data_IF_222815842889
#
_entry.id   IF_222815842889
#
_cell.length_a   1.000
_cell.length_b   1.000
_cell.length_c   1.000
_cell.angle_alpha   90.00
_cell.angle_beta   90.00
_cell.angle_gamma   90.00
#
_symmetry.space_group_name_H-M   'P 1'
#
loop_
_entity.id
_entity.type
_entity.pdbx_description
1 polymer ?
#
# COMPACT_ATOMS: atom_id res chain seq x y z
N UNK A 1 -20.96 -13.72 5.01
CA UNK A 1 -21.10 -14.23 6.32
C UNK A 1 -21.42 -12.82 7.01
N UNK A 2 -20.37 -12.31 8.07
CA UNK A 2 -20.67 -11.15 8.76
C UNK A 2 -21.10 -10.50 7.95
N UNK A 3 -20.87 -9.08 7.24
CA UNK A 3 -20.95 -7.95 6.42
C UNK A 3 -22.48 -8.24 5.73
N UNK A 4 -22.88 -9.54 4.73
CA UNK A 4 -24.26 -9.75 4.70
C UNK A 4 -25.28 -9.88 5.65
N UNK A 5 -24.93 -10.30 7.19
CA UNK A 5 -26.03 -10.17 7.77
C UNK A 5 -26.31 -8.58 8.05
N UNK A 6 -25.20 -7.55 8.47
CA UNK A 6 -25.52 -6.73 8.81
C UNK A 6 -25.70 -5.98 7.89
N UNK A 7 -25.38 -6.21 6.41
CA UNK A 7 -26.61 -5.03 5.53
C UNK A 7 -27.76 -5.78 5.41
N UNK A 8 -27.88 -6.71 6.05
CA UNK A 8 -29.53 -7.22 5.87
C UNK A 8 -30.18 -6.50 6.89
N UNK A 9 -29.98 -6.06 8.04
CA UNK A 9 -30.24 -5.79 9.47
C UNK A 9 -30.29 -3.83 8.61
N UNK A 10 -29.39 -3.61 8.51
CA UNK A 10 -29.64 -2.19 7.48
C UNK A 10 -30.64 -2.05 6.57
N UNK A 11 -31.03 -2.86 5.83
CA UNK A 11 -31.90 -2.99 4.36
C UNK A 11 -30.93 -3.15 3.16
N UNK A 12 -29.77 -3.27 3.02
CA UNK A 12 -28.90 -3.83 2.17
C UNK A 12 -28.74 -4.59 1.53
N UNK A 13 -29.10 -4.99 0.21
CA UNK A 13 -29.15 -6.59 -0.32
C UNK A 13 -27.34 -6.82 -0.83
N UNK A 14 -27.01 -7.18 -0.42
CA UNK A 14 -25.45 -7.67 -0.37
C UNK A 14 -25.19 -9.02 -1.11
N UNK A 15 -24.55 -8.80 -2.46
CA UNK A 15 -24.23 -9.75 -3.40
C UNK A 15 -22.83 -9.94 -3.34
N UNK A 16 -22.08 -11.42 -3.33
CA UNK A 16 -20.82 -11.26 -3.34
C UNK A 16 -20.33 -11.36 -4.83
N UNK A 17 -19.73 -10.26 -5.35
CA UNK A 17 -18.96 -10.23 -6.86
C UNK A 17 -17.77 -11.11 -6.70
N UNK A 18 -17.23 -11.69 -8.48
CA UNK A 18 -16.10 -12.60 -8.22
C UNK A 18 -15.67 -11.68 -9.48
N UNK A 19 -14.62 -11.73 -9.78
CA UNK A 19 -14.10 -11.77 -10.99
C UNK A 19 -14.59 -12.01 -12.28
N UNK A 20 -15.44 -13.00 -12.47
CA UNK A 20 -16.35 -13.10 -13.79
C UNK A 20 -17.11 -11.84 -13.88
N UNK A 21 -17.66 -11.26 -12.94
CA UNK A 21 -19.08 -10.71 -12.81
C UNK A 21 -18.85 -9.01 -13.19
N UNK A 22 -17.31 -8.87 -13.38
CA UNK A 22 -17.14 -7.77 -14.18
C UNK A 22 -18.20 -6.69 -15.11
N UNK A 23 -18.47 -7.63 -15.83
CA UNK A 23 -19.68 -7.42 -16.56
C UNK A 23 -21.07 -6.52 -16.18
N UNK A 24 -20.88 -7.26 -14.88
CA UNK A 24 -22.39 -6.68 -14.53
C UNK A 24 -22.57 -6.18 -12.92
N UNK A 25 -21.09 -5.23 -12.87
CA UNK A 25 -21.03 -3.63 -12.13
C UNK A 25 -21.96 -3.31 -12.63
N UNK A 26 -22.82 -2.48 -13.33
CA UNK A 26 -23.43 -1.21 -13.42
C UNK A 26 -24.80 -2.05 -12.76
N UNK A 27 -25.26 -3.26 -12.46
CA UNK A 27 -26.02 -3.38 -11.75
C UNK A 27 -26.64 -3.10 -10.71
N UNK A 28 -25.00 -2.61 -9.65
CA UNK A 28 -25.01 -2.49 -8.41
C UNK A 28 -24.85 -0.81 -8.22
N UNK A 29 -25.74 -0.17 -6.60
CA UNK A 29 -25.34 1.04 -6.33
C UNK A 29 -23.98 1.36 -5.58
N UNK A 30 -23.06 0.36 -5.64
CA UNK A 30 -21.70 0.71 -4.39
C UNK A 30 -20.88 -0.68 -4.58
N UNK A 31 -19.51 -0.91 -4.15
CA UNK A 31 -18.72 -2.13 -4.74
C UNK A 31 -17.46 -1.72 -3.25
N UNK A 32 -17.94 -2.89 -2.24
CA UNK A 32 -17.12 -3.13 -1.62
C UNK A 32 -15.79 -4.09 -1.36
N UNK A 33 -14.89 -3.52 -1.54
CA UNK A 33 -13.52 -4.23 -2.49
C UNK A 33 -13.05 -5.02 -0.70
N UNK A 34 -12.96 -6.19 -1.00
CA UNK A 34 -12.50 -7.05 0.28
C UNK A 34 -11.36 -8.20 0.28
N UNK A 35 -10.67 -7.70 -1.05
CA UNK A 35 -9.58 -8.34 -1.55
C UNK A 35 -8.26 -7.26 -1.44
N UNK A 36 -7.26 -8.34 -1.72
CA UNK A 36 -6.06 -7.43 -1.71
C UNK A 36 -5.86 -6.46 -3.20
N UNK A 37 -5.81 -5.08 -3.09
CA UNK A 37 -5.78 -3.87 -3.77
C UNK A 37 -4.14 -3.82 -4.46
N UNK A 38 -3.90 -3.45 -5.89
CA UNK A 38 -2.85 -2.78 -6.49
C UNK A 38 -3.50 -2.97 -7.87
N UNK A 39 -2.38 -1.65 -8.45
CA UNK A 39 -2.58 -1.21 -9.56
C UNK A 39 -2.95 -2.17 -10.61
N UNK A 40 -2.03 -3.33 -10.68
CA UNK A 40 -1.81 -4.40 -11.66
C UNK A 40 -2.95 -5.63 -10.81
N UNK A 41 -3.69 -5.31 -10.41
CA UNK A 41 -4.68 -6.19 -10.13
C UNK A 41 -6.19 -6.30 -10.44
N UNK A 42 -6.76 -7.30 -11.25
CA UNK A 42 -8.25 -6.67 -10.77
C UNK A 42 -9.07 -6.28 -9.95
N UNK A 43 -9.17 -5.61 -8.98
CA UNK A 43 -9.75 -5.28 -8.02
C UNK A 43 -9.41 -3.81 -8.29
N UNK A 44 -8.43 -3.27 -8.92
CA UNK A 44 -7.96 -1.54 -9.20
C UNK A 44 -8.79 -1.83 -10.47
N UNK A 45 -9.28 -2.42 -11.48
CA UNK A 45 -10.08 -2.29 -12.51
C UNK A 45 -11.46 -2.34 -12.04
N UNK A 46 -11.79 -3.16 -10.67
CA UNK A 46 -13.50 -2.66 -10.51
C UNK A 46 -13.33 -1.75 -10.00
N UNK A 47 -12.54 -1.30 -9.61
CA UNK A 47 -12.57 0.01 -8.77
C UNK A 47 -12.61 0.80 -9.63
N UNK A 48 -12.50 1.19 -10.64
CA UNK A 48 -12.26 2.27 -11.97
C UNK A 48 -13.35 2.21 -12.69
N UNK A 49 -14.04 0.90 -12.86
CA UNK A 49 -15.10 1.19 -13.69
C UNK A 49 -16.25 1.14 -12.57
N UNK A 50 -16.49 0.93 -11.44
CA UNK A 50 -17.32 1.48 -10.87
C UNK A 50 -17.27 3.00 -10.13
N UNK A 51 -16.20 3.30 -10.31
CA UNK A 51 -16.13 4.93 -10.16
C UNK A 51 -16.99 5.12 -11.51
N UNK A 52 -16.14 5.10 -12.67
CA UNK A 52 -16.69 5.48 -13.92
C UNK A 52 -18.70 5.32 -14.03
N UNK A 53 -19.07 4.43 -13.47
CA UNK A 53 -20.79 3.99 -13.31
C UNK A 53 -20.89 4.89 -12.33
N UNK A 54 -20.40 5.76 -11.82
CA UNK A 54 -20.89 7.11 -10.81
C UNK A 54 -21.25 5.86 -9.45
N UNK A 55 -20.78 4.79 -8.99
CA UNK A 55 -20.96 4.09 -8.16
C UNK A 55 -20.10 4.47 -6.88
N UNK A 56 -20.36 3.88 -5.55
CA UNK A 56 -19.71 4.92 -4.08
C UNK A 56 -18.75 3.13 -4.29
N UNK A 57 -17.40 3.35 -4.07
CA UNK A 57 -16.57 2.46 -3.90
C UNK A 57 -15.45 2.59 -2.76
N UNK A 58 -15.47 1.49 -2.42
CA UNK A 58 -14.24 1.41 -0.70
C UNK A 58 -13.29 -0.17 -1.34
N UNK A 59 -12.21 -0.03 -1.61
CA UNK A 59 -11.58 1.29 -1.48
C UNK A 59 -11.49 1.83 -2.52
N UNK A 60 -11.80 3.19 -3.04
CA UNK A 60 -11.87 4.08 -4.06
C UNK A 60 -10.25 3.58 -5.31
N UNK A 61 -10.40 4.38 -6.73
CA UNK A 61 -8.93 4.14 -7.10
C UNK A 61 -7.91 5.07 -6.65
N UNK A 62 -8.32 6.15 -6.91
CA UNK A 62 -7.47 7.40 -6.14
C UNK A 62 -6.84 6.44 -5.03
N UNK A 63 -7.37 6.69 -4.05
CA UNK A 63 -7.15 5.67 -2.58
C UNK A 63 -5.79 4.52 -2.54
N UNK A 64 -6.44 3.32 -3.73
CA UNK A 64 -5.53 2.49 -4.41
C UNK A 64 -4.26 2.64 -5.26
N UNK A 65 -4.58 3.93 -5.50
CA UNK A 65 -2.84 4.53 -6.71
C UNK A 65 -2.05 4.82 -5.12
N UNK A 66 -2.49 5.98 -4.58
CA UNK A 66 -2.24 6.59 -3.35
C UNK A 66 -1.69 5.83 -2.27
N UNK A 67 -2.04 4.23 -2.01
CA UNK A 67 -1.42 3.84 -1.00
C UNK A 67 -0.78 2.54 -1.25
N UNK A 68 -0.97 1.67 -2.32
CA UNK A 68 -0.33 0.82 -2.68
C UNK A 68 1.10 0.87 -3.22
N UNK A 69 1.72 1.76 -3.51
CA UNK A 69 3.31 2.37 -3.87
C UNK A 69 3.93 3.06 -2.76
N UNK A 70 5.41 2.43 -2.41
CA UNK A 70 5.21 3.29 -0.80
C UNK A 70 6.18 4.12 -1.03
N UNK A 71 6.71 4.28 -2.26
CA UNK A 71 7.50 5.43 -2.81
C UNK A 71 6.32 6.71 -2.98
N UNK A 72 5.75 6.49 -3.93
CA UNK A 72 4.30 7.45 -3.95
C UNK A 72 3.77 7.85 -2.79
N UNK A 73 3.56 6.84 -1.61
CA UNK A 73 2.86 7.46 -0.50
C UNK A 73 4.00 8.01 0.32
N UNK A 74 4.73 7.70 0.53
CA UNK A 74 6.38 8.32 1.31
C UNK A 74 6.43 9.72 0.76
N UNK A 75 6.07 9.91 -0.57
CA UNK A 75 6.19 11.44 -1.19
C UNK A 75 5.37 12.20 -0.91
N UNK A 76 3.80 11.72 -1.25
CA UNK A 76 2.76 12.15 -0.91
C UNK A 76 2.58 12.97 0.51
N UNK A 77 3.31 12.35 1.93
CA UNK A 77 3.13 12.10 3.16
C UNK A 77 4.23 13.38 3.12
N UNK A 78 5.40 13.10 2.76
CA UNK A 78 6.20 14.51 2.74
C UNK A 78 5.73 15.90 1.98
N UNK A 79 5.12 16.06 1.16
CA UNK A 79 4.66 16.91 0.08
C UNK A 79 3.83 17.51 1.37
N UNK A 80 2.90 16.67 2.42
CA UNK A 80 1.81 17.09 3.14
C UNK A 80 2.30 17.57 4.67
N UNK A 81 3.67 17.83 4.85
CA UNK A 81 3.70 17.57 5.90
C UNK A 81 3.87 16.95 6.78
N UNK A 82 3.41 15.46 7.13
CA UNK A 82 3.27 14.79 7.68
C UNK A 82 4.44 13.68 8.06
N UNK A 83 4.82 13.52 9.82
CA UNK A 83 5.59 13.25 10.22
C UNK A 83 5.88 11.34 9.49
N UNK A 84 6.77 11.02 8.93
CA UNK A 84 7.23 9.72 8.36
C UNK A 84 8.60 9.37 9.21
N UNK A 85 8.97 8.20 9.39
CA UNK A 85 10.64 7.50 9.45
C UNK A 85 11.08 8.07 8.19
N UNK A 86 12.38 8.31 8.48
CA UNK A 86 13.58 9.24 7.23
C UNK A 86 13.75 7.73 6.56
N UNK A 87 13.65 8.32 5.30
CA UNK A 87 13.71 7.44 3.94
C UNK A 87 14.21 7.95 2.71
N UNK A 88 15.06 7.33 2.05
CA UNK A 88 15.42 7.64 1.02
C UNK A 88 15.17 6.57 -0.05
N UNK A 89 15.30 7.09 -1.64
CA UNK A 89 15.01 6.27 -2.95
C UNK A 89 16.14 5.39 -3.08
N UNK A 90 16.49 4.37 -3.32
CA UNK A 90 17.39 3.63 -4.29
C UNK A 90 17.36 3.01 -5.72
N UNK A 91 18.21 3.06 -6.47
CA UNK A 91 17.72 3.20 -7.49
C UNK A 91 18.86 2.39 -8.48
N UNK A 92 18.44 1.29 -9.05
CA UNK A 92 19.63 0.20 -9.35
C UNK A 92 20.40 0.91 -10.66
N UNK A 93 20.19 1.59 -11.42
CA UNK A 93 21.04 2.37 -12.08
C UNK A 93 22.02 3.47 -11.30
N UNK A 94 21.69 3.89 -10.18
CA UNK A 94 22.38 4.60 -9.53
C UNK A 94 23.23 3.93 -8.34
N UNK A 95 24.41 3.27 -8.71
CA UNK A 95 24.84 2.70 -7.36
C UNK A 95 25.41 4.00 -5.80
N UNK A 96 25.64 4.86 -6.35
CA UNK A 96 25.92 6.03 -5.49
C UNK A 96 24.97 5.99 -4.56
N UNK A 97 23.97 6.01 -5.20
CA UNK A 97 22.44 5.93 -3.96
C UNK A 97 22.44 4.77 -2.82
N UNK A 98 23.13 4.34 -2.99
CA UNK A 98 23.33 3.38 -1.79
C UNK A 98 24.46 4.03 -0.71
N UNK A 99 25.74 4.23 -0.61
CA UNK A 99 26.53 5.12 0.54
C UNK A 99 25.58 6.41 0.66
N UNK A 100 24.96 7.17 -0.28
CA UNK A 100 24.28 8.51 0.33
C UNK A 100 22.91 8.14 1.06
N UNK A 101 22.33 6.67 1.01
CA UNK A 101 21.34 6.30 1.75
C UNK A 101 21.95 6.16 3.23
N UNK A 102 22.93 5.12 3.25
CA UNK A 102 23.75 5.00 4.61
C UNK A 102 23.85 6.05 5.61
N UNK A 103 25.30 6.76 4.51
CA UNK A 103 25.05 8.18 4.98
C UNK A 103 23.86 9.29 5.92
N UNK A 104 22.57 9.08 5.21
CA UNK A 104 21.44 10.07 5.37
C UNK A 104 20.81 9.56 6.82
N UNK A 105 20.58 8.00 6.21
CA UNK A 105 19.59 7.33 7.46
C UNK A 105 20.49 5.92 9.07
N UNK A 106 21.88 5.93 8.55
CA UNK A 106 22.25 5.21 9.58
C UNK A 106 21.67 3.85 9.42
N UNK A 107 22.82 2.86 10.19
CA UNK A 107 22.02 1.68 10.27
C UNK A 107 21.48 1.32 11.24
N UNK A 108 20.50 0.72 11.72
CA UNK A 108 20.31 -0.60 10.10
C UNK A 108 19.02 -0.12 9.54
N UNK A 109 18.82 0.23 8.37
CA UNK A 109 17.77 -0.01 7.68
C UNK A 109 16.97 -0.91 7.33
N UNK A 110 15.63 -0.22 6.62
CA UNK A 110 14.68 -1.41 6.09
C UNK A 110 14.91 -1.31 4.86
N UNK A 111 14.68 -1.84 3.95
CA UNK A 111 14.76 -1.60 2.57
C UNK A 111 13.20 -2.60 1.80
N UNK A 112 12.71 -1.84 1.09
CA UNK A 112 11.17 -2.21 0.71
C UNK A 112 10.81 -2.14 -1.00
N UNK A 113 10.86 -3.30 -1.97
CA UNK A 113 10.15 -3.09 -3.10
C UNK A 113 8.65 -2.14 -2.42
N UNK A 114 8.16 -1.11 -3.49
CA UNK A 114 7.55 -0.24 -3.57
C UNK A 114 5.84 -0.89 -3.81
N UNK A 115 6.05 -1.69 -4.35
CA UNK A 115 4.47 -2.64 -4.80
C UNK A 115 4.28 -3.57 -3.63
N UNK A 116 4.67 -4.20 -3.19
CA UNK A 116 5.23 -5.02 -1.86
C UNK A 116 3.81 -4.91 -1.31
N UNK A 117 3.16 -6.38 -1.36
CA UNK A 117 2.53 -6.20 -0.27
C UNK A 117 2.34 -7.40 1.15
N UNK A 118 1.95 -7.52 2.42
CA UNK A 118 1.96 -8.13 3.20
C UNK A 118 3.62 -8.95 3.27
N UNK A 119 4.09 -7.52 4.00
CA UNK A 119 5.70 -7.91 4.07
C UNK A 119 7.25 -8.84 3.04
N UNK A 120 5.95 -9.03 2.13
CA UNK A 120 6.80 -9.74 0.59
C UNK A 120 7.94 -8.24 0.38
N UNK A 121 8.69 -8.53 -0.10
CA UNK A 121 10.47 -7.83 -0.43
C UNK A 121 10.67 -6.37 0.50
N UNK A 122 10.23 -6.67 1.85
CA UNK A 122 11.35 -6.19 2.80
C UNK A 122 11.83 -6.76 3.65
N UNK A 123 13.14 -6.19 3.73
CA UNK A 123 14.38 -6.76 3.98
C UNK A 123 14.85 -5.61 4.87
N UNK A 124 15.89 -6.18 6.20
CA UNK A 124 16.55 -5.37 7.34
C UNK A 124 18.10 -5.72 6.97
N UNK A 125 18.53 -4.48 6.53
CA UNK A 125 20.42 -4.43 6.30
C UNK A 125 21.00 -3.29 7.83
N UNK A 126 21.71 -4.04 7.96
CA UNK A 126 22.13 -3.74 9.41
C UNK A 126 23.61 -3.50 9.31
N UNK A 127 24.17 -3.41 8.17
CA UNK A 127 25.44 -2.46 7.86
C UNK A 127 25.46 -2.63 5.83
N UNK A 128 26.41 -1.58 5.41
CA UNK A 128 26.90 -1.70 3.97
C UNK A 128 26.50 -3.17 3.43
N UNK A 129 27.18 -3.96 3.95
CA UNK A 129 27.39 -5.07 3.39
C UNK A 129 26.23 -6.27 2.92
N UNK A 130 25.30 -6.32 4.51
CA UNK A 130 23.90 -6.46 4.19
C UNK A 130 23.36 -5.41 3.24
N UNK A 131 23.50 -4.00 3.14
CA UNK A 131 22.88 -3.37 1.77
C UNK A 131 22.64 -3.57 0.86
N UNK A 132 24.14 -3.95 0.14
CA UNK A 132 24.32 -4.44 -0.96
C UNK A 132 23.76 -5.76 -1.40
N UNK A 133 23.92 -6.72 -0.18
CA UNK A 133 23.09 -8.32 -0.50
C UNK A 133 21.70 -7.70 -0.48
N UNK A 134 21.03 -6.88 0.42
CA UNK A 134 19.55 -7.07 0.04
C UNK A 134 19.22 -6.32 -1.26
N UNK A 135 19.83 -4.93 -1.50
CA UNK A 135 19.48 -4.28 -2.68
C UNK A 135 19.95 -5.42 -4.06
N UNK A 136 21.11 -5.87 -3.99
CA UNK A 136 21.30 -6.63 -5.53
C UNK A 136 19.93 -7.63 -5.39
N UNK A 137 19.29 -8.46 -4.32
CA UNK A 137 18.58 -9.39 -4.60
C UNK A 137 16.77 -8.63 -4.72
N UNK A 138 16.76 -7.31 -4.64
CA UNK A 138 15.49 -6.80 -4.32
C UNK A 138 15.52 -6.23 -5.84
N UNK A 139 16.88 -5.61 -6.34
CA UNK A 139 16.25 -4.92 -7.37
C UNK A 139 16.43 -5.99 -8.86
N UNK A 140 16.59 -7.54 -8.51
CA UNK A 140 15.84 -8.14 -9.23
C UNK A 140 14.57 -8.31 -9.81
N UNK A 141 13.64 -7.72 -8.88
CA UNK A 141 12.19 -7.44 -8.89
C UNK A 141 11.54 -6.26 -9.15
N UNK A 142 12.50 -5.49 -8.86
CA UNK A 142 12.67 -3.81 -8.81
C UNK A 142 13.29 -2.74 -9.58
N UNK A 143 13.14 -1.48 -10.16
CA UNK A 143 14.53 -0.81 -10.79
C UNK A 143 14.46 0.47 -9.57
N UNK A 144 13.75 0.34 -8.63
CA UNK A 144 13.80 1.16 -7.26
C UNK A 144 13.04 0.73 -6.65
N UNK A 145 13.70 1.05 -5.26
CA UNK A 145 13.88 0.75 -3.35
C UNK A 145 13.14 2.01 -2.94
N UNK A 146 12.50 1.57 -1.68
CA UNK A 146 12.54 2.69 -0.69
C UNK A 146 13.38 1.77 0.14
N UNK A 147 14.25 2.90 0.87
CA UNK A 147 15.02 2.41 2.31
C UNK A 147 14.46 3.79 3.38
N UNK A 148 14.81 2.58 4.55
CA UNK A 148 14.01 3.47 5.59
C UNK A 148 14.74 3.51 7.09
N UNK A 149 14.39 4.34 7.87
CA UNK A 149 15.42 3.59 9.19
C UNK A 149 14.48 2.62 9.91
N UNK A 150 14.81 1.86 10.71
CA UNK A 150 14.19 0.98 11.23
C UNK A 150 14.40 1.85 13.08
N UNK A 151 12.69 1.53 13.14
CA UNK A 151 12.10 1.94 13.98
C UNK A 151 11.72 0.79 14.77
N UNK A 152 12.78 0.44 16.58
CA UNK A 152 12.34 -0.64 16.97
C UNK A 152 10.86 -0.13 17.69
N UNK A 153 9.90 -0.88 18.06
CA UNK A 153 8.33 -0.32 18.81
C UNK A 153 8.09 -1.10 19.68
N UNK A 154 7.44 -1.66 20.74
CA UNK A 154 6.67 -2.33 21.14
C UNK A 154 5.51 -2.87 20.81
N UNK A 155 4.96 -1.82 19.97
CA UNK A 155 3.71 -2.50 19.34
C UNK A 155 3.93 -1.29 18.03
N UNK A 156 2.44 -1.84 17.55
CA UNK A 156 2.26 -0.87 16.66
C UNK A 156 0.39 -0.34 16.51
N UNK A 157 0.42 1.14 16.33
CA UNK A 157 -1.56 1.52 15.95
C UNK A 157 -1.86 1.17 14.60
N UNK A 158 -3.03 0.38 15.05
CA UNK A 158 -4.30 0.41 13.67
C UNK A 158 -5.65 1.14 13.63
N UNK A 159 -5.47 2.00 13.22
CA UNK A 159 -6.02 3.38 12.93
C UNK A 159 -7.32 3.07 11.91
N UNK A 160 -8.45 2.82 12.22
CA UNK A 160 -9.75 2.84 11.06
C UNK A 160 -10.08 4.13 11.22
N UNK A 161 -10.40 4.83 9.91
CA UNK A 161 -11.05 5.50 9.66
C UNK A 161 -11.79 5.64 8.13
N UNK A 162 -13.09 6.13 8.44
CA UNK A 162 -14.01 5.88 7.44
C UNK A 162 -14.50 7.56 7.77
N UNK A 163 -14.93 7.65 5.82
CA UNK A 163 -15.66 9.37 5.78
C UNK A 163 -14.66 10.31 6.49
N UNK A 164 -13.10 9.98 6.48
CA UNK A 164 -12.45 11.46 7.42
C UNK A 164 -12.97 11.11 8.68
N UNK A 165 -13.71 10.54 9.32
CA UNK A 165 -13.66 10.42 10.86
C UNK A 165 -12.88 8.93 11.30
N UNK A 166 -12.06 9.43 12.37
CA UNK A 166 -11.95 8.32 13.43
C UNK A 166 -12.79 7.38 13.62
N UNK A 167 -12.44 5.99 13.45
CA UNK A 167 -14.00 5.00 13.31
C UNK A 167 -13.09 3.73 14.91
N UNK A 168 -11.70 3.44 14.97
CA UNK A 168 -11.35 3.28 15.88
C UNK A 168 -9.44 3.10 16.22
N UNK A 169 -9.14 2.32 17.17
CA UNK A 169 -7.58 2.87 17.33
C UNK A 169 -7.16 1.60 18.16
N UNK A 170 -6.48 0.24 17.96
CA UNK A 170 -6.09 -0.84 18.60
C UNK A 170 -4.57 -0.99 18.25
#
# INVERSE_FOLDING_TARGET
ARFERVGKDMGLLIERVRKRDFGRLAEYDALFIRETTAINHHTFRFAKRAENEGMVVIDDPSSILRCTNKLFLWDLLKTKDVPTPRAAMLYRSRPESLPQCAEALSFPVVVKIPDGAFSKGIELAEDMNGLHKVTRKLFERSALLLAQEFMLTEYDWRIGVLNRQPLYAC
#
